data_IF_349736920823
#
_entry.id   IF_349736920823
#
_cell.length_a   1.000
_cell.length_b   1.000
_cell.length_c   1.000
_cell.angle_alpha   90.00
_cell.angle_beta   90.00
_cell.angle_gamma   90.00
#
_symmetry.space_group_name_H-M   'P 1'
#
loop_
_entity.id
_entity.type
_entity.pdbx_description
1 polymer ?
#
# COMPACT_ATOMS: atom_id res chain seq x y z
N UNK A 1 -11.35 -7.29 8.14
CA UNK A 1 -9.51 -7.39 8.65
C UNK A 1 -8.90 -6.41 7.76
N UNK A 2 -7.39 -6.64 8.45
CA UNK A 2 -6.61 -5.48 7.99
C UNK A 2 -4.90 -6.34 7.34
N UNK A 3 -4.80 -5.95 6.75
CA UNK A 3 -2.87 -6.04 6.34
C UNK A 3 -2.00 -5.24 6.69
N UNK A 4 -1.38 -5.52 7.09
CA UNK A 4 0.14 -5.11 8.24
C UNK A 4 1.37 -5.51 7.27
N UNK A 5 1.68 -4.18 6.98
CA UNK A 5 2.76 -3.96 5.77
C UNK A 5 4.16 -3.48 6.79
N UNK A 6 5.30 -4.11 7.01
CA UNK A 6 6.67 -3.68 7.79
C UNK A 6 7.89 -3.84 6.80
N UNK A 7 8.18 -2.99 6.95
CA UNK A 7 10.00 -2.96 6.25
C UNK A 7 10.67 -4.08 7.05
N UNK A 8 10.95 -5.21 6.18
CA UNK A 8 11.74 -6.91 6.50
C UNK A 8 12.88 -6.58 7.81
N UNK A 9 13.73 -5.85 7.01
CA UNK A 9 14.95 -4.94 7.88
C UNK A 9 14.60 -3.71 8.76
N UNK A 10 14.83 -3.42 9.99
CA UNK A 10 15.12 -2.34 10.52
C UNK A 10 15.45 -1.50 10.05
N UNK A 11 15.10 -0.37 9.90
CA UNK A 11 16.47 1.22 9.31
C UNK A 11 17.16 1.19 10.30
N UNK A 12 18.06 1.56 9.43
CA UNK A 12 19.78 1.48 9.98
C UNK A 12 20.11 3.02 10.60
N UNK A 13 18.70 3.99 10.34
CA UNK A 13 18.51 5.36 11.34
C UNK A 13 17.15 5.56 11.98
N UNK A 14 17.16 6.06 12.81
CA UNK A 14 15.63 6.46 14.03
C UNK A 14 14.79 7.49 12.97
N UNK A 15 15.69 8.43 11.51
CA UNK A 15 14.50 9.03 11.04
C UNK A 15 14.10 8.85 9.93
N UNK A 16 14.22 6.85 9.54
CA UNK A 16 14.00 6.37 8.54
C UNK A 16 12.58 5.37 9.86
N UNK A 17 13.24 5.74 10.84
CA UNK A 17 11.77 4.63 11.93
C UNK A 17 11.35 5.05 11.90
N UNK A 18 10.17 6.36 11.15
CA UNK A 18 8.57 6.83 11.62
C UNK A 18 7.86 5.92 10.21
N UNK A 19 8.29 5.14 8.90
CA UNK A 19 7.92 3.88 8.55
C UNK A 19 8.02 3.00 9.02
N UNK A 20 7.35 2.51 9.99
CA UNK A 20 7.37 1.25 10.93
C UNK A 20 6.43 0.21 9.82
N UNK A 21 4.64 0.90 9.98
CA UNK A 21 3.80 0.08 9.41
C UNK A 21 2.93 0.66 8.98
N UNK A 22 2.56 -0.07 7.59
CA UNK A 22 1.36 0.50 7.06
C UNK A 22 0.11 -0.69 7.35
N UNK A 23 -1.12 -0.22 7.41
CA UNK A 23 -2.22 -0.84 7.90
C UNK A 23 -3.26 -0.44 7.14
N UNK A 24 -3.85 -1.85 6.15
CA UNK A 24 -4.50 -1.48 5.22
C UNK A 24 -5.78 -2.77 5.12
N UNK A 25 -6.90 -1.58 4.84
CA UNK A 25 -8.37 -2.51 5.08
C UNK A 25 -8.10 -3.75 3.79
N UNK A 26 -9.06 -5.06 3.82
CA UNK A 26 -9.09 -5.74 2.75
C UNK A 26 -9.57 -5.09 1.28
N UNK A 27 -10.33 -4.11 1.12
CA UNK A 27 -10.56 -2.99 0.23
C UNK A 27 -9.96 -2.44 -0.03
N UNK A 28 -8.97 -0.98 0.30
CA UNK A 28 -7.56 -0.71 0.60
C UNK A 28 -6.55 -1.31 -0.37
N UNK A 29 -6.10 -2.68 0.51
CA UNK A 29 -5.10 -3.45 0.00
C UNK A 29 -5.43 -3.73 -1.38
N UNK A 30 -6.67 -4.84 -1.79
CA UNK A 30 -7.14 -4.85 -3.39
C UNK A 30 -7.09 -3.65 -4.15
N UNK A 31 -7.36 -2.59 -4.13
CA UNK A 31 -7.28 -1.06 -4.50
C UNK A 31 -6.08 -0.83 -5.01
N UNK A 32 -5.13 -0.96 -3.89
CA UNK A 32 -3.46 -0.54 -4.11
C UNK A 32 -2.99 -1.25 -5.24
N UNK A 33 -2.97 -2.87 -5.16
CA UNK A 33 -2.92 -3.76 -5.67
C UNK A 33 -3.03 -3.75 -7.24
N UNK A 34 -4.69 -3.55 -7.43
CA UNK A 34 -5.19 -2.99 -8.94
C UNK A 34 -4.57 -1.89 -9.27
N UNK A 35 -4.16 -0.79 -8.92
CA UNK A 35 -3.45 0.51 -9.23
C UNK A 35 -2.23 -0.10 -9.11
N UNK A 36 -1.37 -0.64 -8.97
CA UNK A 36 0.15 -0.92 -8.69
C UNK A 36 -0.06 -1.94 -10.05
N UNK A 37 -1.13 -2.80 -10.46
CA UNK A 37 -0.89 -3.63 -11.25
C UNK A 37 -1.21 -2.37 -12.60
N UNK A 38 -2.10 -1.74 -12.79
CA UNK A 38 -1.79 -0.83 -13.67
C UNK A 38 -0.89 0.30 -14.46
N UNK A 39 0.36 0.36 -13.43
CA UNK A 39 1.29 0.97 -13.34
C UNK A 39 2.64 0.20 -13.87
N UNK A 40 2.36 -1.45 -13.92
CA UNK A 40 3.35 -2.21 -14.51
C UNK A 40 3.88 -3.08 -13.37
N UNK A 41 2.89 -3.31 -12.48
CA UNK A 41 3.52 -4.57 -11.32
C UNK A 41 2.99 -5.55 -11.32
N UNK A 42 3.33 -6.45 -11.83
CA UNK A 42 3.15 -7.96 -12.35
C UNK A 42 3.22 -9.01 -11.14
N UNK A 43 2.68 -9.10 -10.19
CA UNK A 43 3.17 -9.79 -9.22
C UNK A 43 2.85 -11.55 -9.58
N UNK A 44 2.64 -11.76 -11.00
CA UNK A 44 1.53 -13.38 -11.44
C UNK A 44 3.02 -14.13 -11.37
N UNK A 45 3.02 -15.16 -10.75
CA UNK A 45 3.95 -16.33 -10.31
C UNK A 45 4.61 -16.57 -9.18
N UNK A 46 5.71 -16.05 -8.82
CA UNK A 46 5.85 -16.18 -7.62
C UNK A 46 5.69 -15.54 -6.05
N UNK A 47 5.09 -13.74 -6.76
CA UNK A 47 4.47 -13.37 -5.63
C UNK A 47 3.48 -13.21 -5.61
N UNK A 48 2.43 -13.59 -6.42
CA UNK A 48 0.70 -13.37 -5.96
C UNK A 48 0.47 -14.05 -4.29
N UNK A 49 0.88 -15.39 -4.45
CA UNK A 49 0.96 -16.08 -3.25
C UNK A 49 1.53 -15.20 -1.84
N UNK A 50 2.29 -14.37 -1.80
CA UNK A 50 3.15 -13.49 -1.19
C UNK A 50 2.48 -12.16 -0.64
N UNK A 51 1.62 -11.85 -1.40
CA UNK A 51 0.81 -10.72 -1.35
C UNK A 51 -0.53 -10.99 -0.67
N UNK A 52 -1.38 -11.96 -0.59
CA UNK A 52 -2.17 -12.69 0.06
C UNK A 52 -2.48 -13.51 1.26
N UNK A 53 -1.35 -13.40 2.35
CA UNK A 53 -1.07 -14.37 3.18
C UNK A 53 -2.61 -14.51 3.95
N UNK A 54 -2.67 -15.95 4.59
CA UNK A 54 -4.00 -16.35 5.14
C UNK A 54 -4.01 -15.72 6.46
N UNK A 55 -4.91 -15.79 6.99
CA UNK A 55 -5.22 -15.08 8.76
C UNK A 55 -4.40 -15.90 9.66
N UNK A 56 -3.84 -15.02 10.08
CA UNK A 56 -2.16 -15.68 10.96
C UNK A 56 -0.84 -15.67 10.38
N UNK A 57 -0.80 -15.61 9.19
CA UNK A 57 0.39 -15.99 8.41
C UNK A 57 0.80 -14.29 7.98
N UNK A 58 2.29 -14.83 7.84
CA UNK A 58 2.94 -13.91 7.44
C UNK A 58 4.12 -14.20 6.35
N UNK A 59 4.21 -13.16 5.22
CA UNK A 59 4.75 -13.57 4.27
C UNK A 59 5.94 -12.80 3.65
N UNK A 60 7.09 -12.92 3.22
CA UNK A 60 8.10 -11.43 2.90
C UNK A 60 8.00 -11.33 1.59
N UNK A 61 7.85 -10.45 0.97
CA UNK A 61 7.95 -9.68 -0.37
C UNK A 61 9.03 -9.66 -0.72
N UNK A 62 10.43 -10.18 -1.45
CA UNK A 62 11.59 -10.05 -1.50
C UNK A 62 11.82 -8.53 -2.33
N UNK A 63 12.90 -8.38 -2.23
CA UNK A 63 13.26 -6.88 -2.97
C UNK A 63 13.19 -6.66 -4.17
N UNK A 64 13.06 -7.43 -4.94
CA UNK A 64 13.00 -7.34 -6.24
C UNK A 64 11.62 -7.02 -6.96
N UNK A 65 10.45 -7.31 -6.04
CA UNK A 65 9.19 -7.21 -6.02
C UNK A 65 8.65 -5.88 -5.23
N UNK A 66 9.32 -6.12 -3.93
CA UNK A 66 9.07 -4.74 -3.35
C UNK A 66 9.79 -3.50 -4.55
N UNK A 67 10.76 -2.95 -4.36
CA UNK A 67 11.08 -2.55 -5.52
C UNK A 67 9.67 -1.79 -7.02
N UNK A 68 10.00 -3.29 -7.79
CA UNK A 68 8.46 -2.84 -8.87
C UNK A 68 7.51 -2.64 -8.36
N UNK A 69 6.71 -2.84 -7.16
CA UNK A 69 5.73 -2.27 -6.52
C UNK A 69 6.04 -0.93 -5.83
N UNK A 70 6.97 -0.47 -5.72
CA UNK A 70 7.20 1.46 -5.15
C UNK A 70 7.69 1.65 -6.18
N UNK A 71 8.32 1.45 -7.67
CA UNK A 71 8.32 2.24 -8.78
C UNK A 71 6.68 2.26 -9.29
N UNK A 72 5.92 1.61 -8.96
CA UNK A 72 4.52 1.25 -9.82
C UNK A 72 3.49 2.62 -8.86
N UNK A 73 3.81 2.84 -7.80
CA UNK A 73 2.83 3.29 -6.69
C UNK A 73 3.28 4.75 -7.13
N UNK A 74 5.06 4.93 -7.17
CA UNK A 74 5.51 6.29 -7.54
C UNK A 74 5.08 6.46 -9.06
N UNK A 75 4.88 6.16 -9.73
CA UNK A 75 3.87 6.27 -11.13
C UNK A 75 2.38 6.66 -10.79
N UNK A 76 2.33 5.98 -10.11
CA UNK A 76 0.72 6.16 -10.17
C UNK A 76 0.64 7.83 -9.19
N UNK A 77 1.04 7.91 -8.04
CA UNK A 77 1.08 9.52 -7.46
C UNK A 77 1.48 10.45 -8.74
N UNK A 78 2.59 10.04 -9.39
CA UNK A 78 2.89 11.37 -10.26
C UNK A 78 2.14 11.70 -11.67
N UNK A 79 1.14 10.54 -11.92
CA UNK A 79 0.08 10.71 -12.90
C UNK A 79 -1.06 11.79 -12.45
N UNK A 80 -1.42 11.32 -10.58
CA UNK A 80 -2.45 11.73 -9.98
C UNK A 80 -2.01 13.54 -10.35
N UNK A 81 -0.88 13.88 -9.71
CA UNK A 81 -0.29 14.95 -9.27
C UNK A 81 -0.03 15.82 -10.69
N UNK A 82 -0.76 15.54 -11.71
CA UNK A 82 -0.75 16.22 -12.95
C UNK A 82 -1.89 17.30 -13.04
N UNK A 83 -1.75 18.37 -13.41
CA UNK A 83 -2.78 19.68 -12.95
C UNK A 83 -4.26 19.23 -13.66
N UNK A 84 -5.10 18.00 -13.75
CA UNK A 84 -6.67 17.77 -13.98
C UNK A 84 -7.09 16.85 -12.85
N UNK A 85 -6.13 16.59 -11.63
CA UNK A 85 -7.01 16.01 -10.51
C UNK A 85 -7.84 17.37 -9.87
N UNK A 86 -9.30 17.37 -10.12
CA UNK A 86 -10.29 18.15 -9.20
C UNK A 86 -10.27 17.04 -8.04
N UNK A 87 -9.95 17.87 -7.13
CA UNK A 87 -9.67 17.58 -5.51
C UNK A 87 -11.12 16.82 -5.06
N UNK A 88 -10.79 15.05 -5.20
CA UNK A 88 -11.30 14.22 -5.17
C UNK A 88 -11.58 13.91 -3.58
N UNK A 89 -12.02 13.97 -2.46
CA UNK A 89 -12.01 13.74 -1.54
C UNK A 89 -12.81 12.57 -0.77
N UNK A 90 -12.30 11.40 -0.24
CA UNK A 90 -12.61 10.72 -0.11
C UNK A 90 -12.43 9.95 1.78
N UNK A 91 -13.23 8.97 2.11
CA UNK A 91 -13.21 8.29 3.46
C UNK A 91 -12.10 7.48 3.16
N UNK A 92 -11.22 7.53 4.08
CA UNK A 92 -10.30 6.50 4.49
C UNK A 92 -10.11 5.88 5.68
N UNK A 93 -9.62 4.38 5.93
CA UNK A 93 -9.21 4.10 7.75
C UNK A 93 -8.13 4.11 8.07
N UNK A 94 -7.63 5.16 8.71
CA UNK A 94 -6.09 4.92 9.55
C UNK A 94 -6.42 4.75 10.71
N UNK A 95 -5.66 3.46 11.57
CA UNK A 95 -5.74 3.02 12.78
C UNK A 95 -5.28 4.03 13.77
N UNK A 96 -4.60 4.69 13.86
CA UNK A 96 -4.56 6.09 14.63
C UNK A 96 -5.56 7.22 14.53
N UNK A 97 -6.17 7.32 13.51
CA UNK A 97 -6.96 8.72 13.19
C UNK A 97 -8.54 8.40 13.07
N UNK A 98 -8.61 6.95 12.69
CA UNK A 98 -9.90 6.18 12.82
C UNK A 98 -10.14 6.58 11.18
N UNK A 99 -11.64 6.65 10.88
CA UNK A 99 -12.22 7.05 9.57
C UNK A 99 -11.90 8.72 9.72
N UNK A 100 -11.01 9.13 8.02
CA UNK A 100 -11.21 10.19 8.04
C UNK A 100 -10.87 11.18 6.31
N UNK A 101 -10.98 12.00 5.94
CA UNK A 101 -11.26 12.47 4.71
C UNK A 101 -9.68 12.85 4.08
N UNK A 102 -9.10 12.15 2.92
CA UNK A 102 -7.96 12.15 1.98
C UNK A 102 -8.41 12.73 0.77
N UNK A 103 -7.62 13.06 0.23
CA UNK A 103 -7.26 13.33 -0.79
C UNK A 103 -7.34 11.72 -1.88
N UNK A 104 -8.03 11.16 -2.88
CA UNK A 104 -8.49 9.97 -3.49
C UNK A 104 -7.42 9.78 -4.88
N UNK A 105 -6.83 9.00 -5.19
CA UNK A 105 -6.32 8.79 -6.33
C UNK A 105 -7.30 7.61 -6.95
N UNK A 106 -7.56 7.56 -8.48
CA UNK A 106 -8.50 6.85 -9.03
C UNK A 106 -7.59 5.55 -9.65
N UNK A 107 -8.33 4.31 -9.89
CA UNK A 107 -7.66 3.08 -9.80
C UNK A 107 -8.60 2.69 -11.03
N UNK A 108 -8.27 2.41 -12.21
CA UNK A 108 -8.65 2.06 -13.29
C UNK A 108 -10.21 2.51 -13.40
N UNK A 109 -10.89 1.81 -14.79
CA UNK A 109 -12.25 2.29 -14.94
C UNK A 109 -13.09 1.11 -14.33
N UNK A 110 -14.03 1.14 -13.73
CA UNK A 110 -15.05 2.19 -13.13
C UNK A 110 -14.63 2.87 -11.66
N UNK A 111 -13.50 3.96 -11.91
CA UNK A 111 -13.57 4.78 -10.89
C UNK A 111 -13.36 4.43 -9.02
N UNK A 112 -12.65 3.37 -9.30
CA UNK A 112 -12.26 2.87 -7.83
C UNK A 112 -11.26 3.90 -7.33
N UNK A 113 -11.18 4.27 -5.77
CA UNK A 113 -10.54 5.25 -5.23
C UNK A 113 -9.75 4.57 -4.23
N UNK A 114 -8.26 5.20 -4.10
CA UNK A 114 -7.37 4.80 -3.04
C UNK A 114 -6.41 6.47 -2.39
N UNK A 115 -6.75 5.97 -1.38
CA UNK A 115 -5.83 7.05 -0.81
C UNK A 115 -4.79 7.33 -1.36
N UNK A 116 -4.39 9.13 -0.85
CA UNK A 116 -3.01 9.57 -1.51
C UNK A 116 -1.80 9.14 -0.51
N UNK A 117 -2.14 8.75 0.83
CA UNK A 117 -1.25 8.07 1.88
C UNK A 117 -1.25 7.01 1.71
N UNK A 118 -2.42 6.41 1.45
CA UNK A 118 -2.20 5.09 1.63
C UNK A 118 -1.05 4.69 0.14
N UNK A 119 -1.05 4.77 -0.24
CA UNK A 119 -0.26 5.17 -1.88
C UNK A 119 1.50 5.32 -1.27
N UNK A 120 1.03 6.09 -0.92
CA UNK A 120 2.47 6.98 -0.23
C UNK A 120 3.27 5.70 0.35
N UNK A 121 2.47 5.76 1.57
CA UNK A 121 3.06 4.79 2.85
C UNK A 121 3.23 3.05 2.37
N UNK A 122 2.47 2.98 1.31
CA UNK A 122 2.82 1.38 1.13
C UNK A 122 4.42 1.33 0.18
N UNK A 123 4.54 2.93 -0.72
CA UNK A 123 5.18 2.88 -1.77
C UNK A 123 7.17 3.14 -1.19
N UNK A 124 6.34 4.05 -0.07
CA UNK A 124 8.08 4.29 0.81
C UNK A 124 8.64 2.99 1.51
N UNK A 125 7.57 2.40 2.20
CA UNK A 125 8.13 1.07 2.89
C UNK A 125 8.66 0.17 1.59
N UNK A 126 8.02 -0.40 0.63
CA UNK A 126 8.84 -0.80 -0.65
C UNK A 126 9.80 -0.43 -1.15
N UNK A 127 10.20 1.08 -0.94
CA UNK A 127 11.27 1.37 -1.21
C UNK A 127 12.12 1.35 -0.96
N UNK A 128 12.40 0.79 0.84
CA UNK A 128 13.22 0.90 1.96
C UNK A 128 14.25 -0.52 1.49
N UNK A 129 13.14 -1.56 1.06
CA UNK A 129 14.01 -2.61 1.22
C UNK A 129 12.05 -4.21 1.00
N UNK A 130 13.24 -5.05 1.08
CA UNK A 130 11.78 -6.62 1.37
C UNK A 130 10.72 -6.11 2.56
N UNK A 131 10.02 -5.92 2.26
CA UNK A 131 8.42 -5.82 3.03
C UNK A 131 8.05 -7.02 3.51
N UNK A 132 7.63 -7.31 4.98
CA UNK A 132 7.02 -8.24 5.62
C UNK A 132 5.01 -7.83 5.28
N UNK A 133 4.89 -8.64 4.95
CA UNK A 133 2.72 -8.65 4.73
C UNK A 133 2.02 -9.71 5.35
N UNK A 134 1.88 -9.19 6.69
CA UNK A 134 0.65 -9.72 7.43
C UNK A 134 -0.71 -10.12 7.36
N UNK A 135 -1.82 -10.90 7.55
CA UNK A 135 -3.26 -10.81 7.98
C UNK A 135 -3.42 -10.91 9.60
N UNK A 136 -3.63 -9.16 9.39
CA UNK A 136 -4.45 -9.14 10.73
C UNK A 136 -5.65 -9.41 10.96
N UNK A 137 -6.68 -9.70 12.16
CA UNK A 137 -8.10 -9.45 12.56
C UNK A 137 -8.37 -7.86 12.86
N UNK A 138 -8.69 -7.23 12.00
CA UNK A 138 -9.48 -6.10 12.35
C UNK A 138 -9.54 -5.58 14.16
N UNK A 139 -9.05 -4.57 14.33
CA UNK A 139 -8.50 -4.13 15.79
C UNK A 139 -9.88 -4.23 16.05
N UNK A 140 -10.20 -4.69 17.05
CA UNK A 140 -11.37 -4.51 17.71
C UNK A 140 -12.08 -3.30 18.04
N UNK A 141 -12.76 -2.93 17.61
CA UNK A 141 -13.75 -1.37 18.10
C UNK A 141 -13.86 -1.13 19.11
#
# INVERSE_FOLDING_TARGET
>A
MAFEVRAAIPPASPSTAELRIGVFTDADWRKLLALAREHGFDPRGEYEDLLQPERGETRELPLVAAQELAVALSEALREETSPRAEDDEGWVYDPERGWHRETMIRVGPPGLQVGWAHVRQLGQLAETGPVTIARADEPET
#
